data_IF_843241016152
#
_entry.id   IF_843241016152
#
_cell.length_a   1.000
_cell.length_b   1.000
_cell.length_c   1.000
_cell.angle_alpha   90.00
_cell.angle_beta   90.00
_cell.angle_gamma   90.00
#
_symmetry.space_group_name_H-M   'P 1'
#
loop_
_entity.id
_entity.type
_entity.pdbx_description
1 polymer ?
#
# COMPACT_ATOMS: atom_id res chain seq x y z
N UNK A 1 0.94 -0.19 -31.67
CA UNK A 1 1.65 -0.08 -31.06
C UNK A 1 1.34 1.36 -29.39
N UNK A 2 1.03 0.79 -28.35
CA UNK A 2 1.14 1.63 -27.43
C UNK A 2 2.59 2.19 -27.42
N UNK A 3 2.60 3.29 -26.91
CA UNK A 3 4.13 4.07 -26.69
C UNK A 3 4.84 3.58 -25.54
N UNK A 4 6.06 3.42 -25.84
CA UNK A 4 6.86 2.98 -24.70
C UNK A 4 6.73 3.63 -22.79
N UNK A 5 5.50 4.64 -22.89
CA UNK A 5 5.41 5.36 -21.55
C UNK A 5 3.52 5.61 -21.77
N UNK A 6 2.65 4.48 -21.92
CA UNK A 6 1.51 5.01 -21.80
C UNK A 6 1.08 4.23 -20.35
N UNK A 7 0.48 5.16 -20.14
CA UNK A 7 0.01 4.67 -18.41
C UNK A 7 -0.69 3.71 -18.61
N UNK A 8 -0.76 2.79 -17.67
CA UNK A 8 -2.10 1.59 -17.52
C UNK A 8 -2.54 1.95 -16.25
N UNK A 9 -3.78 2.40 -16.21
CA UNK A 9 -4.23 2.67 -14.93
C UNK A 9 -4.90 1.88 -14.55
N UNK A 10 -5.47 0.77 -15.57
CA UNK A 10 -6.26 -0.16 -14.96
C UNK A 10 -5.66 -1.19 -14.35
N UNK A 11 -4.53 -1.25 -14.13
CA UNK A 11 -3.42 -2.32 -13.90
C UNK A 11 -2.73 -1.51 -12.25
N UNK A 12 -2.51 -0.76 -12.62
CA UNK A 12 -2.69 0.61 -11.25
C UNK A 12 -3.65 0.28 -9.87
N UNK A 13 -4.97 0.62 -10.36
CA UNK A 13 -6.26 0.29 -9.81
C UNK A 13 -6.00 -0.83 -9.11
N UNK A 14 -6.06 -1.63 -10.22
CA UNK A 14 -6.08 -3.13 -9.64
C UNK A 14 -5.16 -3.57 -8.44
N UNK A 15 -4.42 -3.37 -8.80
CA UNK A 15 -3.44 -3.70 -8.16
C UNK A 15 -2.82 -2.83 -6.64
N UNK A 16 -3.37 -1.32 -6.57
CA UNK A 16 -4.00 -0.76 -5.37
C UNK A 16 -5.10 -1.34 -4.90
N UNK A 17 -6.11 -1.99 -5.55
CA UNK A 17 -7.37 -2.54 -4.97
C UNK A 17 -7.62 -4.08 -4.72
N UNK A 18 -6.26 -5.16 -4.73
CA UNK A 18 -6.33 -6.71 -5.32
C UNK A 18 -7.13 -6.87 -3.73
N UNK A 19 -6.29 -6.63 -2.72
CA UNK A 19 -7.11 -7.00 -1.14
C UNK A 19 -7.43 -6.29 -0.46
N UNK A 20 -8.89 -5.21 -1.35
CA UNK A 20 -9.56 -4.57 -0.42
C UNK A 20 -10.89 -5.53 0.24
N UNK A 21 -10.84 -6.44 -0.51
CA UNK A 21 -11.83 -7.18 -0.20
C UNK A 21 -11.61 -8.26 1.13
N UNK A 22 -10.20 -8.32 1.54
CA UNK A 22 -9.85 -8.48 2.89
C UNK A 22 -10.90 -7.57 4.28
N UNK A 23 -10.89 -6.53 3.88
CA UNK A 23 -11.29 -5.21 5.01
C UNK A 23 -12.90 -5.62 4.74
N UNK A 24 -13.54 -5.53 3.31
CA UNK A 24 -14.93 -6.26 3.31
C UNK A 24 -15.08 -7.55 3.84
N UNK A 25 -14.08 -8.61 3.58
CA UNK A 25 -14.46 -9.53 4.34
C UNK A 25 -14.43 -9.85 5.61
N UNK A 26 -13.63 -9.08 6.71
CA UNK A 26 -13.62 -8.89 8.02
C UNK A 26 -14.43 -8.10 8.79
N UNK A 27 -15.60 -7.65 7.56
CA UNK A 27 -16.48 -6.82 8.21
C UNK A 27 -18.14 -7.62 7.93
N UNK A 28 -17.56 -8.50 7.11
CA UNK A 28 -18.90 -9.38 6.34
C UNK A 28 -18.45 -10.77 7.35
N UNK A 29 -17.79 -10.91 8.25
CA UNK A 29 -17.39 -12.40 8.46
C UNK A 29 -18.04 -13.27 8.71
N UNK A 30 -17.80 -14.53 8.32
CA UNK A 30 -18.70 -15.51 8.44
C UNK A 30 -19.69 -16.06 7.27
N UNK A 31 -19.31 -15.01 5.93
CA UNK A 31 -20.09 -14.95 5.12
C UNK A 31 -19.03 -16.15 4.01
N UNK A 32 -18.84 -17.07 3.45
CA UNK A 32 -18.59 -18.09 3.03
C UNK A 32 -18.02 -17.24 1.20
N UNK A 33 -17.26 -16.96 1.69
CA UNK A 33 -16.79 -16.38 0.31
C UNK A 33 -15.28 -15.57 0.34
N UNK A 34 -14.77 -15.35 -0.71
CA UNK A 34 -13.27 -15.77 -1.00
C UNK A 34 -13.01 -14.06 -0.71
N UNK A 35 -11.79 -13.63 -0.14
CA UNK A 35 -11.70 -11.66 -0.34
C UNK A 35 -11.46 -11.85 -1.41
N UNK A 36 -10.69 -12.55 -2.87
CA UNK A 36 -11.00 -11.85 -4.11
C UNK A 36 -12.13 -11.86 -4.62
N UNK A 37 -13.38 -12.71 -4.15
CA UNK A 37 -14.36 -12.31 -4.57
C UNK A 37 -14.81 -10.93 -3.81
N UNK A 38 -15.11 -11.42 -2.69
CA UNK A 38 -15.38 -10.16 -1.55
C UNK A 38 -14.73 -8.21 -2.46
N UNK A 39 -13.80 -8.71 -2.92
CA UNK A 39 -12.97 -7.66 -3.49
C UNK A 39 -13.65 -7.16 -5.01
N UNK A 40 -14.11 -8.34 -5.76
CA UNK A 40 -14.44 -7.89 -7.01
C UNK A 40 -15.36 -7.79 -7.52
N UNK A 41 -16.91 -8.66 -6.05
CA UNK A 41 -17.73 -7.75 -6.15
C UNK A 41 -17.75 -6.13 -6.13
N UNK A 42 -17.39 -5.70 -5.17
CA UNK A 42 -17.11 -4.91 -4.44
C UNK A 42 -17.04 -3.55 -5.93
N UNK A 43 -15.97 -3.88 -6.68
CA UNK A 43 -15.77 -2.87 -7.52
C UNK A 43 -16.59 -2.92 -8.84
N UNK A 44 -17.00 -4.58 -8.99
CA UNK A 44 -18.35 -4.32 -9.92
C UNK A 44 -19.69 -3.87 -9.25
N UNK A 45 -19.62 -3.67 -8.25
CA UNK A 45 -20.89 -2.75 -7.81
C UNK A 45 -20.35 -0.98 -8.06
N UNK A 46 -19.44 -0.91 -8.32
CA UNK A 46 -19.08 0.83 -9.05
C UNK A 46 -18.42 0.53 -10.46
N UNK A 47 -19.17 -0.21 -11.53
CA UNK A 47 -18.77 -0.42 -12.73
C UNK A 47 -19.12 0.80 -13.61
N UNK A 48 -19.86 1.88 -13.16
CA UNK A 48 -20.27 2.87 -13.83
C UNK A 48 -19.10 4.11 -13.57
N UNK A 49 -18.37 3.88 -12.38
CA UNK A 49 -17.21 4.47 -12.10
C UNK A 49 -16.01 4.40 -12.32
N UNK A 50 -16.11 2.65 -12.42
CA UNK A 50 -15.09 2.14 -13.45
C UNK A 50 -15.06 1.96 -14.84
N UNK A 51 -16.00 2.57 -15.48
CA UNK A 51 -16.56 2.48 -16.94
C UNK A 51 -15.43 2.18 -17.81
N UNK A 52 -14.61 3.01 -18.07
CA UNK A 52 -13.31 2.82 -18.82
C UNK A 52 -12.37 1.73 -18.48
N UNK A 53 -12.50 0.43 -17.55
CA UNK A 53 -11.65 -0.13 -17.06
C UNK A 53 -12.37 -1.54 -17.44
N UNK A 54 -13.80 -1.62 -17.14
CA UNK A 54 -14.41 -2.27 -18.07
C UNK A 54 -14.67 -3.57 -17.03
N UNK A 55 -14.45 -5.02 -17.27
CA UNK A 55 -14.26 -6.20 -16.57
C UNK A 55 -13.02 -7.01 -16.15
N UNK A 56 -11.89 -5.74 -16.97
CA UNK A 56 -10.50 -6.43 -16.62
C UNK A 56 -10.58 -5.98 -15.27
N UNK A 57 -11.12 -4.66 -14.10
CA UNK A 57 -10.76 -4.74 -12.95
C UNK A 57 -11.34 -5.74 -12.18
N UNK A 58 -12.39 -5.58 -12.23
CA UNK A 58 -12.82 -6.76 -10.89
C UNK A 58 -12.33 -8.53 -11.72
N UNK A 59 -12.00 -8.96 -12.74
CA UNK A 59 -11.12 -9.61 -12.96
C UNK A 59 -9.54 -9.91 -12.48
N UNK A 60 -9.01 -8.86 -12.08
CA UNK A 60 -7.65 -8.76 -12.47
C UNK A 60 -7.62 -9.01 -10.60
N UNK A 61 -8.67 -8.09 -9.78
CA UNK A 61 -8.99 -8.35 -8.38
C UNK A 61 -9.24 -9.68 -7.92
N UNK A 62 -9.93 -10.54 -9.14
CA UNK A 62 -10.72 -12.33 -8.34
C UNK A 62 -9.27 -12.82 -8.69
N UNK A 63 -8.56 -12.98 -9.78
CA UNK A 63 -7.48 -14.07 -10.38
C UNK A 63 -6.48 -13.83 -9.42
N UNK A 64 -6.33 -12.36 -8.62
CA UNK A 64 -5.23 -12.09 -8.02
C UNK A 64 -4.12 -13.23 -7.38
N UNK A 65 -4.73 -14.20 -6.69
CA UNK A 65 -4.16 -15.57 -6.69
C UNK A 65 -4.10 -16.83 -7.08
N UNK A 66 -4.83 -16.80 -8.07
CA UNK A 66 -5.33 -17.96 -9.17
C UNK A 66 -4.02 -17.87 -10.18
N UNK A 67 -3.29 -18.85 -10.04
CA UNK A 67 -2.12 -18.98 -11.66
C UNK A 67 -2.51 -19.85 -12.54
N UNK A 68 -3.69 -20.27 -12.33
CA UNK A 68 -4.38 -20.69 -13.62
C UNK A 68 -5.81 -20.39 -14.21
N UNK A 69 -5.09 -19.06 -14.41
CA UNK A 69 -6.57 -17.93 -15.10
C UNK A 69 -6.84 -18.25 -16.83
N UNK A 70 -7.86 -18.26 -17.21
CA UNK A 70 -8.61 -17.97 -18.62
C UNK A 70 -7.11 -17.30 -19.33
N UNK A 71 -6.55 -17.58 -20.12
CA UNK A 71 -6.17 -16.74 -21.26
C UNK A 71 -6.84 -16.42 -22.38
N UNK A 72 -7.78 -15.13 -21.91
CA UNK A 72 -8.42 -14.43 -23.17
C UNK A 72 -8.25 -13.50 -23.50
N UNK A 73 -6.65 -12.48 -23.03
CA UNK A 73 -6.02 -12.06 -24.33
C UNK A 73 -4.35 -11.85 -23.69
N UNK A 74 -3.36 -11.10 -24.24
CA UNK A 74 -2.31 -10.96 -24.11
C UNK A 74 -1.76 -9.75 -22.83
N UNK A 75 -3.18 -8.75 -23.32
CA UNK A 75 -2.72 -7.71 -22.47
C UNK A 75 -2.81 -7.64 -20.86
N UNK A 76 -4.16 -8.54 -21.11
CA UNK A 76 -4.83 -8.82 -19.53
C UNK A 76 -4.39 -9.98 -18.93
N UNK A 77 -3.43 -11.10 -19.60
CA UNK A 77 -2.39 -12.21 -19.47
C UNK A 77 -1.17 -11.52 -18.97
N UNK A 78 -1.10 -10.28 -18.92
CA UNK A 78 0.01 -9.49 -18.91
C UNK A 78 0.04 -9.04 -17.21
N UNK A 79 -1.63 -7.94 -17.55
CA UNK A 79 -1.65 -7.20 -16.15
C UNK A 79 -2.32 -8.58 -14.81
N UNK A 80 -2.20 -9.56 -15.25
CA UNK A 80 -2.82 -10.26 -14.05
C UNK A 80 -1.33 -11.24 -13.63
N UNK A 81 -0.37 -11.47 -14.39
CA UNK A 81 1.51 -11.61 -13.82
C UNK A 81 1.72 -10.49 -12.95
N UNK A 82 1.76 -9.32 -13.85
CA UNK A 82 2.11 -8.32 -13.16
C UNK A 82 1.63 -7.92 -11.50
N UNK A 83 0.11 -8.10 -11.15
CA UNK A 83 -0.46 -7.92 -10.12
C UNK A 83 -0.31 -9.03 -8.96
N UNK A 84 -0.09 -10.32 -9.49
CA UNK A 84 0.25 -11.28 -8.85
C UNK A 84 2.23 -10.98 -8.79
N UNK A 85 2.98 -10.80 -9.11
CA UNK A 85 4.44 -10.66 -8.84
C UNK A 85 4.43 -9.84 -7.95
N UNK A 86 3.53 -8.20 -7.89
CA UNK A 86 4.28 -7.21 -7.39
C UNK A 86 3.42 -7.18 -5.89
N UNK A 87 2.20 -8.32 -5.54
CA UNK A 87 1.82 -9.12 -4.20
C UNK A 87 2.45 -9.81 -3.76
N UNK A 88 3.17 -10.92 -4.63
CA UNK A 88 4.28 -11.80 -3.92
C UNK A 88 5.81 -10.74 -3.39
N UNK A 89 5.96 -9.92 -4.64
CA UNK A 89 7.35 -9.16 -4.25
C UNK A 89 6.71 -8.21 -2.79
N UNK A 90 5.47 -7.41 -2.47
CA UNK A 90 5.23 -6.67 -1.69
C UNK A 90 5.27 -7.53 -0.07
N UNK A 91 5.11 -9.05 -0.47
CA UNK A 91 4.68 -10.02 0.33
C UNK A 91 5.90 -11.07 1.27
N UNK A 92 7.22 -10.58 0.43
CA UNK A 92 8.18 -11.90 0.28
C UNK A 92 8.83 -11.60 1.94
N UNK A 93 9.06 -9.81 2.60
CA UNK A 93 9.60 -9.87 3.73
C UNK A 93 8.71 -10.28 4.76
N UNK A 94 7.43 -10.93 5.14
CA UNK A 94 6.74 -11.23 5.98
C UNK A 94 7.47 -11.90 7.27
N UNK A 95 7.08 -11.79 8.27
CA UNK A 95 8.08 -12.42 9.05
C UNK A 95 7.18 -13.53 9.60
N UNK A 96 7.38 -14.42 9.98
CA UNK A 96 6.92 -16.00 10.45
C UNK A 96 7.39 -16.02 11.45
N UNK A 97 6.26 -16.72 12.58
CA UNK A 97 6.87 -16.77 14.13
C UNK A 97 5.68 -18.08 14.49
N UNK A 98 6.29 -18.59 15.45
CA UNK A 98 5.64 -19.14 16.70
C UNK A 98 4.48 -18.04 17.45
N UNK A 99 3.01 -18.24 17.01
CA UNK A 99 2.01 -17.48 17.39
C UNK A 99 0.82 -18.51 17.18
N UNK A 100 -0.29 -17.93 18.11
CA UNK A 100 -1.49 -18.53 18.19
C UNK A 100 -2.36 -18.28 17.34
N UNK A 101 -3.19 -19.16 16.20
CA UNK A 101 -3.84 -19.20 15.34
C UNK A 101 -5.12 -17.90 15.78
N UNK A 102 -5.47 -16.95 14.42
CA UNK A 102 -6.23 -16.38 15.22
C UNK A 102 -7.70 -15.82 13.75
N UNK A 103 -8.63 -15.82 14.59
CA UNK A 103 -9.45 -14.86 13.37
C UNK A 103 -8.75 -13.48 12.37
N UNK A 104 -9.43 -13.63 11.33
CA UNK A 104 -8.61 -12.33 10.95
C UNK A 104 -9.67 -11.03 11.24
N UNK A 105 -10.49 -11.03 11.64
CA UNK A 105 -11.59 -9.75 12.62
C UNK A 105 -10.84 -9.75 13.68
N UNK A 106 -10.48 -10.54 14.49
CA UNK A 106 -9.90 -10.35 15.95
C UNK A 106 -8.55 -10.46 16.09
N UNK A 107 -7.73 -10.05 15.10
CA UNK A 107 -6.46 -9.80 14.77
C UNK A 107 -6.15 -8.09 15.01
N UNK A 108 -5.72 -7.55 16.10
CA UNK A 108 -5.18 -6.34 15.25
C UNK A 108 -3.89 -6.12 14.58
N UNK A 109 -3.18 -5.04 14.38
CA UNK A 109 -2.08 -4.31 13.35
C UNK A 109 -1.24 -4.70 14.49
N UNK A 110 0.07 -5.46 15.04
CA UNK A 110 0.97 -5.18 15.43
C UNK A 110 1.73 -4.07 15.43
N UNK A 111 2.13 -3.28 16.30
CA UNK A 111 2.92 -2.40 16.54
C UNK A 111 4.60 -2.53 15.87
N UNK A 112 4.78 -2.01 15.01
CA UNK A 112 5.96 -2.47 14.26
C UNK A 112 7.29 -2.15 15.60
N UNK A 113 7.16 -0.93 16.47
CA UNK A 113 8.05 -0.86 17.45
C UNK A 113 7.45 -1.54 18.46
N UNK A 114 6.79 -3.01 18.77
CA UNK A 114 6.92 -3.94 18.99
C UNK A 114 7.48 -4.85 18.45
N UNK A 115 8.31 -5.15 17.33
CA UNK A 115 8.61 -6.09 16.54
C UNK A 115 10.13 -5.32 16.55
N UNK A 116 10.71 -4.61 16.67
CA UNK A 116 12.29 -4.21 17.35
C UNK A 116 13.09 -4.21 19.11
N UNK A 117 13.73 -5.13 18.85
CA UNK A 117 14.57 -5.99 20.19
C UNK A 117 14.81 -4.35 20.85
N UNK A 118 15.26 -4.33 22.34
CA UNK A 118 15.61 -3.42 22.68
C UNK A 118 17.10 -3.03 22.42
N UNK A 119 17.41 -4.39 22.76
CA UNK A 119 19.13 -4.07 22.72
C UNK A 119 19.75 -4.28 21.01
N UNK A 120 19.00 -4.20 20.06
CA UNK A 120 19.12 -4.37 18.47
C UNK A 120 20.39 -3.56 18.33
N UNK A 121 20.83 -2.76 18.67
CA UNK A 121 22.08 -2.01 18.44
C UNK A 121 23.21 -2.72 18.96
N UNK A 122 23.55 -3.10 20.11
CA UNK A 122 24.21 -3.95 20.94
C UNK A 122 24.51 -4.90 20.01
N UNK A 123 22.94 -5.93 20.11
CA UNK A 123 23.66 -7.66 20.05
C UNK A 123 22.00 -7.24 18.58
N UNK A 124 22.18 -7.66 17.61
CA UNK A 124 21.53 -7.96 16.53
C UNK A 124 20.68 -9.27 16.45
N UNK A 125 21.19 -9.96 17.05
CA UNK A 125 19.94 -11.36 17.46
C UNK A 125 19.67 -11.39 19.16
N UNK A 126 19.43 -10.38 19.38
CA UNK A 126 18.80 -9.54 20.83
C UNK A 126 17.30 -10.27 20.46
N UNK A 127 16.72 -11.05 21.71
CA UNK A 127 15.39 -11.40 21.49
C UNK A 127 14.29 -11.08 22.63
N UNK A 128 14.72 -9.24 23.23
CA UNK A 128 14.24 -8.89 24.37
C UNK A 128 13.33 -7.74 23.89
N UNK A 129 12.14 -8.55 23.09
CA UNK A 129 11.27 -7.52 22.33
C UNK A 129 10.78 -7.03 23.94
N UNK A 130 9.93 -5.19 23.43
CA UNK A 130 8.82 -5.13 24.20
C UNK A 130 7.74 -5.23 24.17
N UNK A 131 7.22 -5.49 25.12
CA UNK A 131 5.51 -6.15 25.70
C UNK A 131 4.41 -5.76 23.88
N UNK A 132 4.27 -6.76 23.62
CA UNK A 132 3.02 -6.43 22.16
C UNK A 132 2.27 -5.35 22.16
N UNK A 133 1.97 -4.56 21.67
CA UNK A 133 1.12 -3.70 21.05
C UNK A 133 0.27 -3.59 19.87
N UNK A 134 -0.90 -3.19 19.86
CA UNK A 134 -1.43 -2.79 18.76
C UNK A 134 -2.24 -2.21 18.63
N UNK A 135 -3.00 -1.87 17.00
CA UNK A 135 -3.67 -0.78 16.52
C UNK A 135 -5.28 -1.48 16.86
N UNK A 136 -5.96 -0.99 17.32
CA UNK A 136 -7.56 -1.39 17.00
C UNK A 136 -8.15 -0.61 15.44
N UNK A 137 -9.40 -1.68 14.76
CA UNK A 137 -9.43 -1.36 13.38
C UNK A 137 -10.07 0.43 13.51
N UNK A 138 -9.71 1.45 13.12
CA UNK A 138 -10.09 2.49 12.56
C UNK A 138 -9.76 3.58 11.82
N UNK A 139 -10.50 4.87 11.46
CA UNK A 139 -9.80 5.71 10.47
C UNK A 139 -8.34 5.96 11.06
N UNK A 140 -7.54 6.56 10.87
CA UNK A 140 -6.75 7.49 10.86
C UNK A 140 -7.48 9.32 10.70
N UNK A 141 -7.08 9.30 11.94
CA UNK A 141 -7.68 10.98 12.67
C UNK A 141 -6.96 11.97 13.47
N UNK A 142 -6.16 12.47 12.42
CA UNK A 142 -5.73 13.65 12.89
C UNK A 142 -5.68 14.46 14.67
N UNK A 143 -7.12 14.31 14.90
CA UNK A 143 -7.64 15.10 15.85
C UNK A 143 -7.56 13.98 17.04
N UNK A 144 -7.78 13.12 16.82
CA UNK A 144 -8.14 11.90 18.31
C UNK A 144 -6.51 11.50 18.16
N UNK A 145 -5.29 12.34 18.96
CA UNK A 145 -3.80 11.92 18.83
C UNK A 145 -3.60 10.56 19.77
N UNK A 146 -4.68 10.17 20.90
CA UNK A 146 -4.28 9.75 21.62
C UNK A 146 -4.68 7.72 20.92
N UNK A 147 -5.61 7.74 20.41
CA UNK A 147 -6.39 7.02 19.61
C UNK A 147 -5.33 6.32 18.43
N UNK A 148 -4.13 7.20 18.09
CA UNK A 148 -2.89 7.16 17.12
C UNK A 148 -2.12 6.00 17.77
N UNK A 149 -1.80 6.24 19.14
CA UNK A 149 -0.78 5.34 19.48
C UNK A 149 -1.36 4.04 19.75
N UNK A 150 -0.52 2.99 20.09
CA UNK A 150 -0.80 1.35 20.17
C UNK A 150 -0.76 0.78 21.47
N UNK A 151 -1.83 0.14 21.82
CA UNK A 151 -1.98 -0.26 22.90
C UNK A 151 -2.29 -1.84 23.35
N UNK A 152 -2.29 -2.04 24.33
CA UNK A 152 -1.76 -3.58 24.93
C UNK A 152 -2.85 -4.62 24.28
N UNK A 153 -4.22 -3.61 24.52
CA UNK A 153 -5.40 -4.55 24.58
C UNK A 153 -6.59 -3.82 23.27
N UNK A 154 -5.91 -3.63 21.69
CA UNK A 154 -6.84 -3.24 21.04
C UNK A 154 -8.13 -3.56 20.67
N UNK A 155 -9.10 -3.34 20.59
CA UNK A 155 -10.24 -3.73 20.30
C UNK A 155 -10.34 -4.40 19.02
N UNK A 156 -10.43 -5.10 18.26
CA UNK A 156 -10.38 -6.05 16.82
C UNK A 156 -11.50 -6.78 17.02
N UNK A 157 -12.71 -6.24 16.61
CA UNK A 157 -13.64 -7.33 16.35
C UNK A 157 -14.43 -6.83 15.03
N UNK A 158 -15.02 -8.21 14.57
CA UNK A 158 -16.37 -8.12 13.59
C UNK A 158 -17.20 -6.71 13.46
N UNK A 159 -17.73 -6.15 14.77
CA UNK A 159 -18.47 -5.21 15.02
C UNK A 159 -17.58 -3.84 14.50
N UNK A 160 -16.25 -3.96 15.14
CA UNK A 160 -15.27 -2.66 14.76
C UNK A 160 -15.06 -2.47 13.07
N UNK A 161 -14.81 -4.04 12.53
CA UNK A 161 -14.79 -3.88 11.03
C UNK A 161 -15.62 -3.51 10.09
N UNK A 162 -16.79 -3.51 10.47
CA UNK A 162 -17.94 -3.67 10.19
C UNK A 162 -18.73 -2.05 10.49
N UNK A 163 -18.32 -1.17 11.40
CA UNK A 163 -18.53 0.26 11.84
C UNK A 163 -17.36 0.98 10.53
N UNK A 164 -16.22 0.72 10.77
CA UNK A 164 -15.04 0.85 9.66
C UNK A 164 -15.48 0.76 7.88
N UNK A 165 -16.21 -0.51 7.77
CA UNK A 165 -16.48 -0.78 6.73
C UNK A 165 -17.54 0.17 6.00
N UNK A 166 -18.95 0.51 6.61
CA UNK A 166 -19.67 1.19 6.42
C UNK A 166 -19.51 2.53 6.45
N UNK A 167 -18.73 3.31 7.52
CA UNK A 167 -18.01 4.32 6.91
C UNK A 167 -17.13 4.60 5.44
N UNK A 168 -16.27 3.70 5.11
CA UNK A 168 -15.44 3.62 3.80
C UNK A 168 -16.58 3.75 2.63
N UNK A 169 -17.43 2.70 3.01
CA UNK A 169 -18.44 2.77 1.77
C UNK A 169 -19.12 4.00 1.18
N UNK A 170 -19.69 4.63 2.94
CA UNK A 170 -20.11 5.88 2.42
C UNK A 170 -19.52 6.86 2.04
N UNK A 171 -18.00 7.10 2.50
CA UNK A 171 -17.23 8.00 1.89
C UNK A 171 -16.74 7.66 0.34
N UNK A 172 -16.59 6.79 -0.03
CA UNK A 172 -16.56 5.90 -1.53
C UNK A 172 -17.41 6.27 -2.51
N UNK A 173 -18.75 6.20 -1.85
CA UNK A 173 -20.33 6.32 -3.01
C UNK A 173 -20.02 7.37 -3.26
N UNK A 174 -19.58 8.94 -1.71
CA UNK A 174 -19.76 9.93 -2.02
C UNK A 174 -18.67 10.57 -3.25
N UNK A 175 -17.54 10.22 -3.22
CA UNK A 175 -16.61 10.14 -4.44
C UNK A 175 -17.11 9.76 -5.60
N UNK A 176 -17.59 8.56 -5.30
CA UNK A 176 -18.08 7.90 -6.99
C UNK A 176 -19.03 8.71 -7.65
N UNK A 177 -19.95 9.16 -6.73
CA UNK A 177 -21.23 10.16 -6.74
C UNK A 177 -20.53 11.60 -7.57
N UNK A 178 -20.18 12.03 -7.05
CA UNK A 178 -19.37 13.53 -6.85
C UNK A 178 -18.60 13.52 -8.75
N UNK A 179 -17.98 12.65 -8.79
CA UNK A 179 -17.13 12.28 -10.17
C UNK A 179 -18.04 11.86 -11.23
N UNK A 180 -18.77 11.13 -10.93
CA UNK A 180 -19.59 10.24 -12.13
C UNK A 180 -18.72 8.94 -12.57
N UNK A 181 -17.57 9.29 -13.24
CA UNK A 181 -16.80 8.46 -13.67
C UNK A 181 -15.38 8.63 -13.31
N UNK A 182 -14.64 7.86 -12.88
CA UNK A 182 -13.09 7.51 -12.48
C UNK A 182 -12.35 8.54 -14.01
N UNK A 183 -11.37 9.07 -13.02
CA UNK A 183 -10.42 10.76 -13.89
C UNK A 183 -8.97 10.00 -13.17
N UNK A 184 -7.49 9.84 -13.51
CA UNK A 184 -6.71 9.68 -13.30
C UNK A 184 -6.20 10.86 -12.18
N UNK A 185 -6.82 11.70 -11.61
CA UNK A 185 -6.58 12.61 -10.43
C UNK A 185 -7.05 11.70 -9.67
N UNK A 186 -8.30 11.02 -9.59
CA UNK A 186 -8.86 10.10 -8.58
C UNK A 186 -7.98 9.45 -7.64
N UNK A 187 -6.85 8.74 -8.48
CA UNK A 187 -5.99 7.83 -8.56
C UNK A 187 -5.32 8.22 -6.81
N UNK A 188 -4.87 9.75 -6.51
CA UNK A 188 -4.62 10.05 -5.64
C UNK A 188 -5.47 9.83 -4.09
N UNK A 189 -6.98 10.41 -4.71
CA UNK A 189 -8.16 9.99 -3.89
C UNK A 189 -8.68 9.28 -3.22
N UNK A 190 -8.45 7.81 -4.25
CA UNK A 190 -8.31 6.71 -3.87
C UNK A 190 -7.16 6.03 -2.95
N UNK A 191 -6.02 6.71 -3.07
CA UNK A 191 -4.53 6.00 -2.29
C UNK A 191 -4.94 7.17 -0.78
N UNK A 192 -5.32 8.14 -0.58
CA UNK A 192 -5.69 9.01 0.79
C UNK A 192 -6.68 8.28 1.74
N UNK A 193 -7.89 7.83 0.07
CA UNK A 193 -9.13 6.86 1.50
C UNK A 193 -8.51 5.58 1.65
N UNK A 194 -7.39 4.98 0.88
CA UNK A 194 -7.35 3.96 1.63
C UNK A 194 -6.42 3.92 2.81
N UNK A 195 -5.19 5.02 2.77
CA UNK A 195 -4.77 5.37 4.08
C UNK A 195 -5.60 5.97 5.38
N UNK A 196 -6.60 6.58 5.00
CA UNK A 196 -7.50 6.85 5.73
C UNK A 196 -8.41 5.45 6.62
N UNK A 197 -8.83 4.46 5.58
CA UNK A 197 -9.82 3.49 6.36
C UNK A 197 -8.77 2.10 6.66
N UNK A 198 -7.83 1.90 6.22
CA UNK A 198 -6.80 0.21 5.96
C UNK A 198 -5.43 0.73 6.91
N UNK A 199 -5.04 1.83 7.13
CA UNK A 199 -3.83 1.99 7.82
C UNK A 199 -3.66 1.43 9.26
N UNK A 200 -4.63 1.11 9.82
CA UNK A 200 -4.48 0.37 11.07
C UNK A 200 -5.08 -1.39 10.73
N UNK A 201 -5.56 -1.05 10.35
CA UNK A 201 -5.77 -3.04 9.51
C UNK A 201 -4.76 -3.69 9.04
N UNK A 202 -4.28 -4.84 9.52
CA UNK A 202 -3.03 -5.84 9.14
C UNK A 202 -3.06 -6.23 7.79
N UNK A 203 -3.12 -6.52 6.88
CA UNK A 203 -2.63 -6.82 5.60
C UNK A 203 -2.61 -8.63 5.86
N UNK A 204 -2.02 -9.04 6.47
CA UNK A 204 -2.29 -10.59 7.02
C UNK A 204 -2.21 -10.37 8.39
N UNK A 205 -2.40 -11.87 8.58
CA UNK A 205 -3.14 -11.90 9.76
C UNK A 205 -2.96 -14.02 9.90
N UNK A 206 -2.35 -14.34 11.13
CA UNK A 206 -1.79 -15.55 12.09
C UNK A 206 -2.92 -16.47 11.78
N UNK A 207 -3.61 -16.66 10.41
CA UNK A 207 -4.77 -17.68 10.24
C UNK A 207 -4.38 -19.03 9.16
N UNK A 208 -3.17 -19.21 9.47
CA UNK A 208 -2.68 -20.43 8.65
C UNK A 208 -2.46 -21.38 9.41
N UNK A 209 -3.32 -22.41 9.17
CA UNK A 209 -2.92 -24.33 9.99
C UNK A 209 -1.26 -24.14 10.43
N UNK A 210 -0.35 -24.04 9.99
CA UNK A 210 1.01 -24.07 10.49
C UNK A 210 1.54 -23.56 12.01
N UNK A 211 2.12 -24.20 12.03
CA UNK A 211 2.88 -23.47 14.04
C UNK A 211 3.66 -22.32 13.66
N UNK A 212 4.38 -22.07 12.52
CA UNK A 212 4.54 -20.64 12.02
C UNK A 212 3.91 -19.94 11.18
N UNK A 213 3.55 -18.96 11.98
CA UNK A 213 2.05 -17.71 11.24
C UNK A 213 2.86 -16.38 10.87
N UNK A 214 2.05 -15.84 10.20
CA UNK A 214 2.69 -14.68 9.87
C UNK A 214 2.45 -13.46 11.07
N UNK A 215 3.20 -12.81 11.26
CA UNK A 215 3.12 -11.69 12.03
C UNK A 215 2.28 -10.49 11.52
N UNK A 216 1.30 -9.78 12.17
CA UNK A 216 0.45 -8.84 11.25
C UNK A 216 0.89 -7.56 11.50
N UNK A 217 2.20 -7.18 11.35
CA UNK A 217 2.95 -5.90 11.48
C UNK A 217 3.20 -5.34 9.90
N UNK A 218 2.56 -5.76 9.39
CA UNK A 218 2.29 -5.11 7.81
C UNK A 218 0.66 -4.65 7.64
N UNK A 219 0.62 -2.73 7.81
CA UNK A 219 -0.67 -2.65 7.34
C UNK A 219 -0.90 -2.72 5.56
N UNK A 220 -2.28 -2.88 6.34
CA UNK A 220 -3.10 -3.21 4.35
C UNK A 220 -2.97 -2.14 3.51
N UNK A 221 -2.90 -0.86 4.35
CA UNK A 221 -2.63 0.73 3.48
C UNK A 221 -1.05 0.28 2.90
N UNK A 222 -0.10 0.04 3.59
CA UNK A 222 0.93 -0.44 3.25
C UNK A 222 1.50 -1.48 2.31
N UNK A 223 0.58 -2.35 2.36
CA UNK A 223 0.41 -3.05 1.39
C UNK A 223 0.18 -2.99 0.04
N UNK A 224 -0.99 -2.62 0.18
CA UNK A 224 -1.91 -1.46 -1.43
C UNK A 224 -1.01 -1.02 -1.70
N UNK A 225 -0.18 0.12 -1.38
CA UNK A 225 0.46 1.18 -1.68
C UNK A 225 1.72 0.34 -2.55
N UNK A 226 2.30 -0.59 -1.90
CA UNK A 226 3.70 -1.14 -2.27
C UNK A 226 3.41 -2.16 -3.49
N UNK A 227 2.61 -2.74 -3.14
CA UNK A 227 1.63 -3.51 -4.54
C UNK A 227 1.64 -2.61 -5.61
N UNK A 228 0.86 -1.76 -5.68
CA UNK A 228 0.42 -0.79 -6.69
C UNK A 228 1.64 -0.07 -7.23
N UNK A 229 2.45 0.29 -6.48
CA UNK A 229 4.02 0.96 -6.44
C UNK A 229 4.60 0.00 -7.75
N UNK A 230 5.02 -1.36 -6.97
CA UNK A 230 6.06 -2.29 -7.41
C UNK A 230 5.39 -2.70 -8.96
N UNK A 231 3.80 -2.89 -9.14
CA UNK A 231 3.01 -3.13 -10.04
C UNK A 231 3.51 -2.33 -11.53
N UNK A 232 3.28 -0.78 -10.83
CA UNK A 232 3.49 0.13 -12.11
C UNK A 232 5.06 0.60 -12.28
N UNK A 233 5.90 -0.31 -11.95
CA UNK A 233 7.12 -0.22 -11.85
C UNK A 233 7.65 -1.78 -13.29
N UNK A 234 7.20 -2.64 -12.62
CA UNK A 234 6.77 -3.88 -13.67
C UNK A 234 6.54 -3.76 -14.92
N UNK A 235 5.53 -2.94 -14.91
CA UNK A 235 4.59 -2.85 -15.74
C UNK A 235 5.73 -1.84 -16.55
N UNK A 236 6.40 -1.21 -16.44
CA UNK A 236 7.14 -0.03 -18.04
C UNK A 236 8.90 -1.14 -17.68
N UNK A 237 9.22 -1.79 -17.15
CA UNK A 237 10.20 -2.59 -16.65
C UNK A 237 10.42 -4.14 -17.96
N UNK A 238 9.58 -4.72 -17.59
CA UNK A 238 9.29 -6.23 -18.02
C UNK A 238 8.69 -6.39 -18.85
N UNK A 239 9.67 -7.07 -20.09
CA UNK A 239 9.72 -7.61 -21.19
C UNK A 239 8.65 -8.78 -20.94
N UNK A 240 7.34 -9.68 -22.15
CA UNK A 240 7.14 -10.62 -21.59
C UNK A 240 7.42 -11.77 -21.21
N UNK A 241 8.79 -12.24 -21.83
CA UNK A 241 9.49 -13.31 -21.35
C UNK A 241 10.06 -13.12 -20.24
N UNK A 242 10.67 -12.00 -19.45
CA UNK A 242 11.72 -11.82 -17.99
C UNK A 242 10.35 -11.93 -17.53
N UNK A 243 8.95 -10.81 -17.37
CA UNK A 243 8.05 -11.08 -16.71
C UNK A 243 7.14 -12.53 -16.45
N UNK A 244 7.14 -13.10 -17.59
CA UNK A 244 6.78 -14.55 -17.30
C UNK A 244 7.91 -15.39 -16.10
N UNK A 245 9.18 -15.54 -16.59
CA UNK A 245 10.31 -16.18 -15.72
C UNK A 245 10.35 -15.57 -14.16
N UNK A 246 10.16 -14.15 -13.67
CA UNK A 246 10.07 -13.20 -12.85
C UNK A 246 8.74 -13.70 -11.94
N UNK A 247 7.62 -14.01 -12.68
CA UNK A 247 6.43 -14.27 -12.30
C UNK A 247 6.06 -16.49 -11.86
N UNK A 248 6.92 -16.85 -12.76
CA UNK A 248 7.08 -18.49 -12.34
C UNK A 248 7.68 -18.54 -11.20
N UNK A 249 8.70 -18.16 -10.93
CA UNK A 249 10.01 -18.05 -9.62
C UNK A 249 10.61 -16.81 -9.47
N UNK A 250 9.71 -16.67 -8.77
CA UNK A 250 10.50 -14.92 -8.41
C UNK A 250 11.26 -14.98 -7.36
N UNK A 251 12.15 -16.30 -6.38
CA UNK A 251 13.00 -16.32 -5.88
C UNK A 251 14.13 -16.78 -6.56
N UNK A 252 14.18 -17.27 -7.68
CA UNK A 252 15.22 -17.54 -8.34
C UNK A 252 15.74 -16.27 -9.37
N UNK A 253 14.68 -15.32 -9.58
CA UNK A 253 15.10 -14.23 -10.55
C UNK A 253 16.08 -13.10 -10.03
N UNK A 254 17.29 -13.69 -10.87
CA UNK A 254 18.25 -12.60 -10.04
C UNK A 254 18.25 -10.93 -11.03
N UNK A 255 17.84 -10.54 -11.89
CA UNK A 255 18.10 -9.58 -13.02
C UNK A 255 17.07 -8.39 -12.15
N UNK A 256 17.89 -7.38 -11.85
CA UNK A 256 17.13 -6.33 -11.69
C UNK A 256 15.90 -5.50 -12.11
N UNK A 257 15.29 -5.47 -11.26
CA UNK A 257 13.46 -5.23 -11.82
C UNK A 257 13.49 -3.99 -10.99
N UNK A 258 13.90 -3.30 -9.96
CA UNK A 258 13.41 -1.60 -9.72
C UNK A 258 14.96 -1.53 -9.26
N UNK A 259 14.28 -0.05 -9.29
CA UNK A 259 15.95 0.86 -8.55
C UNK A 259 15.13 1.54 -7.37
N UNK A 260 15.87 1.68 -6.40
CA UNK A 260 15.61 3.04 -5.34
C UNK A 260 16.31 4.17 -5.26
N UNK A 261 15.79 5.12 -5.70
CA UNK A 261 16.20 6.51 -5.97
C UNK A 261 16.34 7.11 -4.36
N UNK A 262 16.92 7.91 -3.86
CA UNK A 262 17.20 8.56 -3.02
C UNK A 262 17.86 10.23 -3.65
N UNK A 263 16.96 11.14 -3.30
CA UNK A 263 17.42 12.42 -3.06
C UNK A 263 17.85 13.04 -1.37
N UNK A 264 18.16 13.75 -1.83
CA UNK A 264 18.84 14.22 -0.30
C UNK A 264 19.11 15.83 -0.85
N UNK A 265 18.30 16.85 -0.19
CA UNK A 265 18.87 18.68 -0.71
C UNK A 265 19.72 18.67 0.94
N UNK A 266 21.39 19.01 0.39
CA UNK A 266 22.15 19.50 1.09
C UNK A 266 22.00 20.81 1.43
N UNK A 267 22.60 21.44 2.64
CA UNK A 267 22.19 22.52 2.90
C UNK A 267 21.45 23.07 3.89
N UNK A 268 20.24 22.20 4.12
CA UNK A 268 19.01 22.62 4.81
C UNK A 268 19.35 23.20 6.38
N UNK A 269 20.08 22.85 7.50
CA UNK A 269 20.71 23.71 8.39
C UNK A 269 20.95 24.87 8.51
N UNK A 270 21.80 25.33 7.29
CA UNK A 270 22.83 26.56 7.08
C UNK A 270 21.04 27.55 6.27
N UNK A 271 20.39 26.69 5.86
CA UNK A 271 18.84 27.58 5.52
C UNK A 271 17.90 28.11 6.44
N UNK A 272 17.71 26.86 6.90
CA UNK A 272 16.66 27.29 8.31
C UNK A 272 17.42 28.18 8.99
N UNK A 273 18.46 27.99 9.39
CA UNK A 273 19.17 29.18 10.39
C UNK A 273 19.25 30.72 9.85
N UNK A 274 19.56 30.72 8.43
CA UNK A 274 19.55 31.99 7.55
C UNK A 274 18.75 33.34 8.96
N UNK A 275 19.39 33.61 9.32
CA UNK A 275 18.54 34.85 10.33
C UNK A 275 18.23 36.17 9.78
N UNK A 276 17.61 36.57 9.87
CA UNK A 276 17.57 37.92 9.40
C UNK A 276 16.91 38.90 10.68
N UNK A 277 17.00 40.37 10.19
CA UNK A 277 16.70 41.36 11.90
C UNK A 277 15.13 41.54 11.80
N UNK A 278 14.70 40.73 12.46
CA UNK A 278 13.30 40.30 12.77
C UNK A 278 12.28 38.95 12.16
N UNK A 279 11.53 38.41 13.22
CA UNK A 279 10.61 37.54 12.65
C UNK A 279 10.81 36.21 12.53
N UNK A 280 12.51 36.05 13.57
CA UNK A 280 12.80 34.83 13.10
C UNK A 280 11.95 33.36 13.50
N UNK A 281 10.66 33.71 14.32
CA UNK A 281 10.42 32.38 14.79
C UNK A 281 9.33 32.04 12.95
N UNK A 282 8.38 33.32 12.58
CA UNK A 282 7.53 33.18 11.00
C UNK A 282 8.66 32.47 10.34
N UNK A 283 10.00 32.79 10.34
CA UNK A 283 10.90 32.74 8.76
C UNK A 283 11.11 31.37 8.95
N UNK A 284 11.55 30.94 10.38
CA UNK A 284 11.77 29.53 10.32
C UNK A 284 11.03 28.19 10.07
N UNK A 285 9.57 29.00 10.25
CA UNK A 285 8.71 27.82 10.15
C UNK A 285 8.20 28.31 8.50
N UNK A 286 8.45 29.48 7.81
CA UNK A 286 7.95 29.42 6.57
C UNK A 286 9.11 28.60 5.39
N UNK A 287 10.30 28.50 6.19
CA UNK A 287 11.41 27.95 5.67
C UNK A 287 11.26 26.52 5.58
N UNK A 288 10.86 25.96 7.12
CA UNK A 288 10.76 24.27 7.10
C UNK A 288 9.81 23.98 5.92
N UNK A 289 8.89 24.79 5.98
CA UNK A 289 7.56 24.74 5.06
C UNK A 289 7.67 24.53 3.66
N UNK A 290 8.61 25.21 3.14
CA UNK A 290 9.23 25.75 1.81
C UNK A 290 10.27 24.61 1.19
N UNK A 291 10.75 23.78 2.45
CA UNK A 291 11.75 22.39 1.90
C UNK A 291 10.75 21.54 2.28
N UNK A 292 9.67 21.30 2.97
CA UNK A 292 8.81 19.79 2.40
C UNK A 292 8.28 20.37 1.24
N UNK A 293 7.92 21.16 0.78
CA UNK A 293 7.44 21.60 -0.21
C UNK A 293 7.94 21.18 -1.37
N UNK A 294 9.73 21.42 -1.43
CA UNK A 294 10.31 21.45 -2.31
C UNK A 294 10.81 20.29 -2.78
N UNK A 295 10.96 19.28 -1.23
CA UNK A 295 11.20 18.25 -1.45
C UNK A 295 10.20 17.39 -2.46
N UNK A 296 8.76 17.54 -2.15
CA UNK A 296 8.00 16.98 -2.32
C UNK A 296 7.58 17.24 -4.11
N UNK A 297 7.64 18.79 -3.99
CA UNK A 297 7.71 18.62 -5.55
C UNK A 297 9.02 18.25 -6.62
N UNK A 298 9.83 18.18 -6.01
CA UNK A 298 11.17 17.41 -6.67
C UNK A 298 10.78 15.71 -7.51
N UNK A 299 10.59 15.14 -5.91
CA UNK A 299 9.84 14.04 -6.15
C UNK A 299 8.78 13.62 -7.04
N UNK A 300 7.64 13.89 -7.08
CA UNK A 300 6.46 14.61 -7.60
C UNK A 300 6.79 14.31 -9.08
N UNK A 301 7.80 15.23 -9.40
CA UNK A 301 8.41 15.92 -10.68
C UNK A 301 9.25 14.78 -11.52
N UNK A 302 9.90 14.21 -10.35
CA UNK A 302 10.36 12.62 -10.98
C UNK A 302 9.42 11.98 -11.62
N UNK A 303 8.37 11.88 -10.89
CA UNK A 303 7.70 10.41 -10.97
C UNK A 303 6.65 10.88 -12.06
N UNK A 304 6.07 12.47 -12.17
CA UNK A 304 5.72 12.57 -14.02
C UNK A 304 6.37 12.68 -14.58
N UNK A 305 7.71 12.81 -15.08
CA UNK A 305 8.57 12.83 -16.25
C UNK A 305 8.48 11.33 -16.35
N UNK A 306 8.48 10.15 -15.46
CA UNK A 306 8.66 8.88 -15.18
C UNK A 306 7.58 7.85 -15.80
N UNK A 307 6.11 8.91 -15.76
CA UNK A 307 5.44 8.47 -16.00
C UNK A 307 4.46 7.41 -14.91
N UNK A 308 5.29 7.52 -13.19
CA UNK A 308 5.11 6.66 -12.60
C UNK A 308 3.77 7.31 -11.43
N UNK A 309 3.21 6.94 -11.00
CA UNK A 309 2.05 6.74 -10.21
C UNK A 309 2.68 7.26 -8.82
N UNK A 310 1.55 8.32 -7.89
CA UNK A 310 2.32 9.04 -6.40
C UNK A 310 2.75 7.81 -5.22
N UNK A 311 2.18 6.69 -5.61
CA UNK A 311 2.55 5.47 -4.80
C UNK A 311 4.07 4.84 -5.06
N UNK A 312 4.40 5.35 -5.45
CA UNK A 312 6.51 5.06 -6.28
C UNK A 312 7.16 6.09 -5.17
N UNK A 313 6.20 7.30 -4.76
CA UNK A 313 7.00 7.69 -4.04
C UNK A 313 7.20 7.13 -2.53
N UNK A 314 7.69 6.97 -1.92
CA UNK A 314 8.09 5.47 -1.01
C UNK A 314 7.81 6.63 0.96
N UNK A 315 9.14 7.47 0.58
CA UNK A 315 8.96 8.65 1.55
C UNK A 315 9.12 10.01 0.61
N UNK A 316 8.73 11.15 1.65
CA UNK A 316 9.02 12.35 1.46
C UNK A 316 9.24 13.41 2.27
N UNK A 317 10.70 13.59 3.28
CA UNK A 317 10.46 14.23 4.42
C UNK A 317 11.90 14.94 4.58
N UNK A 318 11.57 15.57 5.58
CA UNK A 318 12.80 16.58 5.97
C UNK A 318 13.81 16.62 5.19
N UNK A 319 13.63 16.96 3.99
CA UNK A 319 14.36 17.26 2.65
C UNK A 319 14.93 15.51 2.20
N UNK A 320 14.56 14.54 2.60
CA UNK A 320 14.93 13.45 1.18
C UNK A 320 13.97 13.01 0.80
N UNK A 321 13.76 12.20 -0.37
CA UNK A 321 13.49 11.63 -0.61
C UNK A 321 13.92 10.32 -1.31
N UNK A 322 12.88 9.18 -1.62
CA UNK A 322 13.29 7.60 -2.07
C UNK A 322 11.39 7.64 -2.61
N UNK A 323 11.98 7.07 -4.08
CA UNK A 323 11.06 7.18 -5.15
C UNK A 323 11.47 5.10 -5.51
N UNK A 324 10.53 4.50 -5.70
CA UNK A 324 10.58 2.91 -5.99
C UNK A 324 10.80 3.60 -7.78
N UNK A 325 11.41 2.94 -8.56
CA UNK A 325 11.23 3.92 -10.27
C UNK A 325 11.52 1.86 -11.29
N UNK A 326 11.09 1.44 -11.74
CA UNK A 326 12.05 0.82 -13.46
C UNK A 326 13.16 0.84 -13.18
N UNK A 327 14.05 -0.20 -13.58
CA UNK A 327 15.25 -0.52 -13.07
C UNK A 327 16.02 0.30 -14.85
N UNK A 328 15.73 -0.06 -15.28
CA UNK A 328 16.01 0.53 -17.13
C UNK A 328 14.65 1.63 -17.60
#
# INVERSE_FOLDING_TARGET
MRGVFERDECLWVAALLHDVGKFRQRAQWGVRLSHQEHGAQWCEAYADYFRDFGSDLPELIRQHHNREFQRANETLMRRHRIVQLADMLAAGERAQESRPQTEPPRTPLVAIFSRIPQSWRENPDANDYPAEQGYSPRTLNWEETDALLPTRNPNASPEAYRSLWDAFKSEWRQLTQARGQYQTADFRTIVALLEKYTSFIPSATPWEANEERTAPDVSLYDHLRITAAVAACLDQQLLPDALEQAWRDPISYQEPILALVKGDLSGIQAFLYLIGRGGAARGLKGRSFFLQLLTEAIAHFILERLNLPIVCQLLASGGHFYLLVPYN
#
